data_IF_596326897639
#
_entry.id   IF_596326897639
#
_cell.length_a   1.000
_cell.length_b   1.000
_cell.length_c   1.000
_cell.angle_alpha   90.00
_cell.angle_beta   90.00
_cell.angle_gamma   90.00
#
_symmetry.space_group_name_H-M   'P 1'
#
loop_
_entity.id
_entity.type
_entity.pdbx_description
1 polymer ?
#
# COMPACT_ATOMS: atom_id res chain seq x y z
N UNK A 1 -36.98 -20.95 56.63
CA UNK A 1 -36.58 -21.72 55.74
C UNK A 1 -36.38 -20.93 54.18
N UNK A 2 -36.18 -20.28 54.50
CA UNK A 2 -35.98 -19.13 53.17
C UNK A 2 -34.87 -18.03 52.30
N UNK A 3 -34.02 -18.53 53.07
CA UNK A 3 -32.46 -17.83 53.11
C UNK A 3 -30.87 -18.78 52.27
N UNK A 4 -31.59 -19.80 51.73
CA UNK A 4 -30.47 -20.75 51.63
C UNK A 4 -30.89 -21.09 49.40
N UNK A 5 -31.88 -20.28 49.05
CA UNK A 5 -32.31 -20.12 47.64
C UNK A 5 -31.24 -19.50 46.96
N UNK A 6 -30.78 -18.07 47.29
CA UNK A 6 -30.05 -16.57 46.61
C UNK A 6 -29.06 -17.23 46.69
N UNK A 7 -28.15 -17.99 46.84
CA UNK A 7 -26.51 -18.20 46.78
C UNK A 7 -26.09 -19.17 45.82
N UNK A 8 -27.12 -19.69 45.62
CA UNK A 8 -26.74 -20.59 44.20
C UNK A 8 -27.30 -20.30 42.69
N UNK A 9 -27.62 -19.38 42.76
CA UNK A 9 -28.06 -18.60 41.14
C UNK A 9 -26.98 -17.54 40.56
N UNK A 10 -25.95 -16.98 41.75
CA UNK A 10 -25.19 -16.23 41.44
C UNK A 10 -23.86 -16.74 40.89
N UNK A 11 -24.03 -18.16 41.16
CA UNK A 11 -22.52 -18.71 40.57
C UNK A 11 -22.47 -19.53 39.02
N UNK A 12 -23.27 -18.72 38.48
CA UNK A 12 -23.59 -19.32 36.78
C UNK A 12 -23.17 -18.41 35.79
N UNK A 13 -22.56 -17.28 36.34
CA UNK A 13 -22.25 -16.11 35.27
C UNK A 13 -20.88 -15.76 35.85
N UNK A 14 -19.71 -16.68 35.10
CA UNK A 14 -18.99 -15.94 34.36
C UNK A 14 -17.79 -17.21 33.72
N UNK A 15 -18.71 -17.79 32.55
CA UNK A 15 -17.56 -18.39 32.07
C UNK A 15 -17.53 -18.12 30.56
N UNK A 16 -18.07 -16.89 30.27
CA UNK A 16 -17.32 -16.23 29.09
C UNK A 16 -15.77 -15.82 29.02
N UNK A 17 -14.95 -17.56 28.47
CA UNK A 17 -13.62 -17.26 28.39
C UNK A 17 -13.75 -16.74 27.04
N UNK A 18 -13.19 -15.36 27.11
CA UNK A 18 -12.88 -14.80 25.76
C UNK A 18 -11.77 -15.56 26.03
N UNK A 19 -11.53 -16.54 24.72
CA UNK A 19 -10.23 -17.10 24.21
C UNK A 19 -9.60 -16.18 23.21
N UNK A 20 -8.43 -15.92 23.77
CA UNK A 20 -7.72 -14.89 23.43
C UNK A 20 -7.23 -15.52 22.22
N UNK A 21 -7.63 -14.82 21.11
CA UNK A 21 -6.92 -15.28 19.47
C UNK A 21 -5.93 -15.33 19.50
N UNK A 22 -5.38 -17.02 19.85
CA UNK A 22 -4.08 -17.66 19.74
C UNK A 22 -3.59 -17.71 18.51
N UNK A 23 -4.11 -16.80 17.35
CA UNK A 23 -3.48 -17.11 15.80
C UNK A 23 -3.70 -15.10 15.61
N UNK A 24 -2.48 -14.76 15.05
CA UNK A 24 -2.55 -13.41 13.95
C UNK A 24 -1.91 -13.64 13.12
N UNK A 25 -1.79 -12.81 11.96
CA UNK A 25 -1.83 -12.87 10.73
C UNK A 25 -0.40 -11.69 11.10
N UNK A 26 0.32 -11.54 10.12
CA UNK A 26 1.54 -10.22 10.24
C UNK A 26 2.14 -9.70 8.78
N UNK A 27 2.86 -9.56 8.57
CA UNK A 27 3.91 -9.12 7.39
C UNK A 27 3.19 -9.36 6.25
N UNK A 28 2.27 -8.45 6.19
CA UNK A 28 1.10 -8.42 4.77
C UNK A 28 2.20 -7.77 3.81
N UNK A 29 2.54 -8.35 2.80
CA UNK A 29 2.95 -7.60 1.63
C UNK A 29 2.01 -7.52 0.50
N UNK A 30 2.65 -7.14 -0.49
CA UNK A 30 2.35 -6.87 -2.24
C UNK A 30 3.41 -6.69 -2.48
N UNK A 31 3.59 -7.30 -3.59
CA UNK A 31 4.73 -7.86 -4.61
C UNK A 31 6.29 -7.53 -3.52
N UNK A 32 5.91 -8.12 -2.17
CA UNK A 32 7.60 -8.14 -1.20
C UNK A 32 8.07 -7.00 -0.52
N UNK A 33 6.76 -6.04 -0.72
CA UNK A 33 6.85 -4.57 -0.08
C UNK A 33 5.61 -4.18 0.74
N UNK A 34 5.47 -3.84 1.97
CA UNK A 34 4.67 -3.51 2.30
C UNK A 34 4.14 -2.01 2.31
N UNK A 35 2.58 -1.97 1.73
CA UNK A 35 2.10 -0.72 1.63
C UNK A 35 2.58 0.14 0.49
N UNK A 36 3.47 -0.91 -0.85
CA UNK A 36 4.24 0.42 -1.84
C UNK A 36 3.17 1.18 -2.50
N UNK A 37 4.21 2.29 -3.28
CA UNK A 37 3.39 3.38 -3.51
C UNK A 37 3.90 3.03 -4.97
N UNK A 38 3.11 3.24 -6.30
CA UNK A 38 3.86 3.40 -7.23
C UNK A 38 3.70 2.06 -8.11
N UNK A 39 3.08 1.09 -7.72
CA UNK A 39 3.38 -0.28 -8.06
C UNK A 39 2.86 -0.57 -9.50
N UNK A 40 3.85 -0.55 -10.36
CA UNK A 40 2.89 -1.07 -11.60
C UNK A 40 2.71 -2.63 -12.15
N UNK A 41 2.83 -3.34 -11.08
CA UNK A 41 2.61 -5.13 -11.31
C UNK A 41 0.70 -4.87 -11.80
N UNK A 42 0.73 -5.47 -12.50
CA UNK A 42 -0.61 -5.65 -13.16
C UNK A 42 -1.16 -7.07 -12.50
N UNK A 43 -0.91 -7.71 -11.68
CA UNK A 43 -1.29 -8.92 -11.24
C UNK A 43 -0.23 -9.05 -10.15
N UNK A 44 -0.37 -8.49 -8.81
CA UNK A 44 0.88 -8.17 -7.86
C UNK A 44 0.46 -9.69 -7.14
N UNK A 45 1.79 -10.03 -5.99
CA UNK A 45 1.15 -11.55 -5.47
C UNK A 45 1.20 -10.54 -3.76
N UNK A 46 0.17 -11.23 -3.24
CA UNK A 46 0.04 -10.99 -1.91
C UNK A 46 0.88 -12.35 -0.80
N UNK A 47 1.51 -11.49 0.12
CA UNK A 47 1.82 -12.52 1.28
C UNK A 47 1.64 -12.24 2.60
N UNK A 48 2.08 -13.39 3.62
CA UNK A 48 1.56 -12.64 5.00
C UNK A 48 2.18 -14.20 5.70
N UNK A 49 2.49 -13.82 7.18
CA UNK A 49 2.73 -14.36 7.79
C UNK A 49 1.79 -14.93 9.19
N UNK A 50 1.58 -16.12 9.77
CA UNK A 50 0.37 -16.46 10.55
C UNK A 50 1.47 -16.97 11.59
N UNK A 51 1.25 -16.29 13.02
CA UNK A 51 2.21 -16.82 14.02
C UNK A 51 0.64 -17.01 15.01
N UNK A 52 1.00 -18.46 15.91
CA UNK A 52 0.27 -19.12 16.52
C UNK A 52 1.11 -19.42 17.66
N UNK A 53 0.47 -19.44 18.82
CA UNK A 53 0.51 -20.10 20.46
C UNK A 53 0.57 -21.65 20.40
N UNK A 54 -0.64 -21.78 19.29
CA UNK A 54 -0.32 -23.24 19.54
C UNK A 54 0.88 -24.47 18.34
N UNK A 55 1.43 -25.45 19.28
CA UNK A 55 1.98 -25.97 18.22
C UNK A 55 1.45 -26.59 16.95
N UNK A 56 2.39 -26.71 15.99
CA UNK A 56 1.53 -27.40 14.55
C UNK A 56 0.85 -26.71 13.75
N UNK A 57 0.47 -25.34 14.05
CA UNK A 57 -0.22 -24.35 13.53
C UNK A 57 -0.01 -24.63 12.14
N UNK A 58 -1.39 -25.16 11.34
CA UNK A 58 -1.06 -24.87 9.46
C UNK A 58 -2.18 -24.65 9.38
N UNK A 59 -1.84 -23.41 8.10
CA UNK A 59 -3.13 -22.89 7.34
C UNK A 59 -4.09 -23.82 6.56
N UNK A 60 -5.02 -24.14 6.50
CA UNK A 60 -6.28 -24.42 5.65
C UNK A 60 -6.50 -24.40 4.68
N UNK A 61 -6.92 -23.29 4.52
CA UNK A 61 -7.58 -22.01 3.61
C UNK A 61 -6.84 -20.77 3.75
N UNK A 62 -7.61 -19.68 3.20
CA UNK A 62 -6.96 -18.45 3.09
C UNK A 62 -8.09 -17.72 2.11
N UNK A 63 -8.66 -16.79 2.60
CA UNK A 63 -9.59 -15.69 1.43
C UNK A 63 -9.25 -13.99 1.65
N UNK A 64 -8.81 -13.80 0.33
CA UNK A 64 -7.95 -12.72 0.07
C UNK A 64 -9.34 -11.10 -0.43
N UNK A 65 -9.40 -10.14 0.05
CA UNK A 65 -10.49 -9.25 -0.18
C UNK A 65 -9.60 -8.10 -0.65
N UNK A 66 -9.73 -7.86 -1.67
CA UNK A 66 -9.22 -6.41 -2.40
C UNK A 66 -10.45 -5.31 -2.47
N UNK A 67 -10.32 -4.22 -2.35
CA UNK A 67 -11.44 -2.78 -2.48
C UNK A 67 -10.62 -1.61 -2.59
N UNK A 68 -11.45 -0.51 -3.40
CA UNK A 68 -11.16 0.91 -3.50
C UNK A 68 -11.62 1.47 -2.23
N UNK A 69 -11.68 0.92 -1.33
CA UNK A 69 -12.56 1.32 0.00
C UNK A 69 -12.01 0.89 1.35
N UNK A 70 -11.57 1.16 2.54
CA UNK A 70 -11.11 0.53 3.83
C UNK A 70 -12.56 -0.19 4.53
N UNK A 71 -13.58 0.02 4.12
CA UNK A 71 -15.02 -0.81 4.41
C UNK A 71 -15.10 -2.04 3.77
N UNK A 72 -14.51 -2.17 2.25
CA UNK A 72 -14.88 -3.03 1.60
C UNK A 72 -16.51 -3.28 1.20
N UNK A 73 -16.59 -2.01 0.58
CA UNK A 73 -18.16 -2.22 -0.02
C UNK A 73 -18.54 -3.29 -0.95
N UNK A 74 -19.47 -3.64 -1.06
CA UNK A 74 -20.07 -4.15 -2.80
C UNK A 74 -19.82 -3.51 -3.75
N UNK A 75 -19.41 -2.00 -3.91
CA UNK A 75 -19.57 -1.05 -5.24
C UNK A 75 -17.73 -0.87 -4.76
N UNK A 76 -17.04 -1.28 -4.15
CA UNK A 76 -15.77 -0.96 -3.77
C UNK A 76 -14.88 -2.06 -4.00
N UNK A 77 -15.39 -3.28 -4.18
CA UNK A 77 -14.92 -4.53 -4.01
C UNK A 77 -14.28 -4.94 -5.72
N UNK A 78 -13.15 -4.77 -6.03
CA UNK A 78 -12.32 -5.11 -7.11
C UNK A 78 -11.63 -6.98 -6.70
N UNK A 79 -12.37 -7.37 -6.01
CA UNK A 79 -11.62 -8.74 -5.91
C UNK A 79 -11.73 -9.76 -4.02
N UNK A 80 -12.62 -10.86 -4.65
CA UNK A 80 -12.98 -11.81 -3.78
C UNK A 80 -12.18 -13.09 -4.34
N UNK A 81 -11.12 -13.94 -3.33
CA UNK A 81 -11.08 -14.89 -3.74
C UNK A 81 -11.60 -15.59 -3.59
N UNK A 82 -12.44 -15.64 -2.67
CA UNK A 82 -13.75 -16.83 -2.17
C UNK A 82 -12.59 -17.84 -1.15
N UNK A 83 -13.11 -18.61 -0.53
CA UNK A 83 -12.42 -19.71 0.58
C UNK A 83 -11.59 -20.43 -0.65
N UNK A 84 -10.16 -20.38 -0.30
CA UNK A 84 -9.78 -21.75 -1.09
C UNK A 84 -8.77 -22.56 -0.42
N UNK A 85 -9.38 -23.73 -0.40
CA UNK A 85 -8.26 -24.75 -0.07
C UNK A 85 -7.28 -24.54 -0.16
N UNK A 86 -5.77 -24.37 0.45
CA UNK A 86 -4.52 -23.97 0.44
C UNK A 86 -3.73 -23.32 1.52
N UNK A 87 -2.38 -24.02 1.71
CA UNK A 87 -1.36 -23.94 2.82
C UNK A 87 -0.71 -22.53 2.32
N UNK A 88 -0.62 -22.16 0.60
CA UNK A 88 0.13 -21.09 0.61
C UNK A 88 -0.12 -20.26 1.17
N UNK A 89 0.64 -19.30 1.64
CA UNK A 89 0.62 -18.06 2.65
C UNK A 89 2.01 -17.56 2.04
N UNK A 90 2.76 -17.29 0.41
CA UNK A 90 3.77 -16.50 -0.04
C UNK A 90 3.18 -16.46 -1.67
N UNK A 91 3.46 -15.47 -2.32
CA UNK A 91 3.50 -15.15 -3.53
C UNK A 91 1.91 -15.66 -4.60
N UNK A 92 1.17 -15.42 -3.49
CA UNK A 92 -0.62 -16.02 -3.99
C UNK A 92 -1.07 -14.62 -4.63
N UNK A 93 -1.07 -15.14 -6.60
CA UNK A 93 -1.05 -14.11 -6.80
C UNK A 93 -3.21 -13.18 -7.07
N UNK A 94 -2.67 -12.11 -7.52
CA UNK A 94 -4.22 -11.59 -7.99
C UNK A 94 -4.54 -11.93 -9.15
N UNK A 95 -5.73 -12.26 -9.00
CA UNK A 95 -6.63 -12.57 -9.46
C UNK A 95 -8.24 -12.08 -10.38
N UNK A 96 -7.98 -11.09 -9.48
CA UNK A 96 -9.05 -10.37 -9.84
C UNK A 96 -9.67 -9.30 -11.21
N UNK A 97 -10.44 -8.38 -10.82
CA UNK A 97 -11.00 -7.55 -12.18
C UNK A 97 -9.30 -5.97 -12.24
N UNK A 98 -8.86 -6.56 -13.62
CA UNK A 98 -8.15 -5.39 -13.74
C UNK A 98 -7.47 -4.19 -13.22
N UNK A 99 -6.51 -3.91 -12.50
CA UNK A 99 -6.45 -2.77 -11.88
C UNK A 99 -6.23 -1.41 -12.33
N UNK A 100 -6.77 -0.60 -12.21
CA UNK A 100 -6.86 1.03 -12.47
C UNK A 100 -5.36 1.80 -12.31
N UNK A 101 -4.51 2.25 -12.80
CA UNK A 101 -3.39 3.68 -12.72
C UNK A 101 -3.42 4.56 -11.21
N UNK A 102 -2.68 4.59 -10.80
CA UNK A 102 -2.63 5.72 -10.27
C UNK A 102 -3.70 5.53 -8.46
N UNK A 103 -4.24 4.38 -8.85
CA UNK A 103 -5.61 3.94 -7.68
C UNK A 103 -4.82 3.39 -6.47
N UNK A 104 -5.38 4.09 -5.34
CA UNK A 104 -5.46 3.04 -3.89
C UNK A 104 -6.31 2.15 -3.47
N UNK A 105 -5.44 0.86 -3.47
CA UNK A 105 -6.01 -0.39 -2.99
C UNK A 105 -5.99 -0.83 -1.52
N UNK A 106 -7.18 -1.01 -0.46
CA UNK A 106 -6.99 -1.70 0.21
C UNK A 106 -7.19 -3.28 0.24
N UNK A 107 -6.67 -3.84 1.55
CA UNK A 107 -6.62 -5.71 1.06
C UNK A 107 -6.44 -5.76 2.19
N UNK A 108 -7.15 -7.18 2.25
CA UNK A 108 -7.10 -7.44 3.84
C UNK A 108 -7.39 -9.26 3.49
N UNK A 109 -6.55 -10.34 4.35
CA UNK A 109 -7.04 -11.58 4.36
C UNK A 109 -7.85 -12.27 4.99
N UNK A 110 -8.21 -13.36 5.49
CA UNK A 110 -8.76 -14.39 6.30
C UNK A 110 -7.83 -15.42 6.05
N UNK A 111 -7.97 -16.06 7.36
CA UNK A 111 -7.06 -17.67 7.62
C UNK A 111 -8.20 -18.47 8.15
N UNK A 112 -7.96 -19.58 7.80
CA UNK A 112 -8.29 -21.29 8.51
C UNK A 112 -7.35 -21.68 8.95
N UNK A 113 -7.05 -22.45 9.91
CA UNK A 113 -6.65 -23.05 10.90
C UNK A 113 -6.48 -24.88 10.75
N UNK A 114 -6.14 -25.42 10.97
CA UNK A 114 -6.32 -26.64 11.67
C UNK A 114 -6.90 -26.93 12.78
N UNK A 115 -6.68 -25.89 13.94
CA UNK A 115 -6.86 -25.69 15.31
C UNK A 115 -8.21 -24.99 15.33
N UNK A 116 -8.69 -24.53 14.27
CA UNK A 116 -10.17 -23.76 14.26
C UNK A 116 -10.51 -23.69 12.83
N UNK A 117 -12.09 -23.71 12.95
CA UNK A 117 -13.43 -23.42 12.06
C UNK A 117 -13.77 -21.99 11.82
N UNK A 118 -13.22 -21.31 12.64
CA UNK A 118 -13.59 -20.23 13.02
C UNK A 118 -11.97 -19.28 11.98
N UNK A 119 -12.54 -18.46 10.84
CA UNK A 119 -10.82 -17.63 10.52
C UNK A 119 -10.61 -16.77 11.43
N UNK A 120 -9.45 -16.21 11.35
CA UNK A 120 -8.57 -14.75 11.61
C UNK A 120 -8.49 -14.47 10.54
N UNK A 121 -8.78 -12.92 10.89
CA UNK A 121 -8.68 -12.18 10.25
C UNK A 121 -7.19 -10.78 10.06
N UNK A 122 -6.62 -10.47 9.28
CA UNK A 122 -5.54 -9.56 9.02
C UNK A 122 -6.10 -8.52 9.61
N UNK A 123 -5.41 -7.55 9.63
CA UNK A 123 -5.58 -5.71 9.56
C UNK A 123 -5.54 -5.81 8.17
N UNK A 124 -6.27 -4.87 8.07
CA UNK A 124 -6.42 -4.03 6.36
C UNK A 124 -4.94 -3.17 6.30
N UNK A 125 -4.52 -3.48 5.28
CA UNK A 125 -3.15 -2.82 4.46
C UNK A 125 -3.45 -2.13 3.18
N UNK A 126 -2.99 -1.43 2.68
CA UNK A 126 -2.95 -0.98 1.19
C UNK A 126 -2.04 -0.75 0.80
N UNK A 127 -1.80 -0.64 -0.80
CA UNK A 127 -1.00 -0.04 -1.80
C UNK A 127 -1.39 1.30 -2.58
N UNK A 128 -0.75 1.42 -3.07
CA UNK A 128 -1.20 2.54 -4.79
C UNK A 128 -0.49 1.68 -6.04
N UNK A 129 -1.54 1.69 -7.19
CA UNK A 129 -0.84 1.62 -8.05
C UNK A 129 -0.04 2.32 -9.01
N UNK A 130 0.90 2.32 -9.75
CA UNK A 130 1.88 3.34 -10.53
C UNK A 130 1.06 3.82 -11.84
N UNK A 131 1.81 4.35 -12.65
CA UNK A 131 1.32 4.76 -13.79
C UNK A 131 0.70 3.83 -15.37
N UNK A 132 1.20 2.08 -14.66
CA UNK A 132 0.60 1.06 -15.27
C UNK A 132 1.13 0.66 -16.74
N UNK A 133 1.48 1.93 -17.21
CA UNK A 133 1.83 1.97 -18.56
C UNK A 133 2.78 3.47 -19.39
N UNK A 134 3.11 3.95 -19.93
CA UNK A 134 3.68 4.81 -20.31
C UNK A 134 2.65 5.90 -20.91
N UNK A 135 1.77 5.12 -21.63
CA UNK A 135 0.45 6.27 -22.15
C UNK A 135 -0.54 7.11 -21.09
N UNK A 136 -0.26 6.97 -20.07
CA UNK A 136 -0.54 7.07 -18.43
C UNK A 136 0.72 8.83 -18.01
N UNK A 137 1.73 8.49 -18.66
CA UNK A 137 2.69 9.78 -18.33
C UNK A 137 2.64 10.58 -19.23
N UNK A 138 1.44 11.90 -18.67
CA UNK A 138 1.33 13.20 -19.24
C UNK A 138 2.01 14.35 -19.74
N UNK A 139 3.76 14.25 -18.78
CA UNK A 139 4.58 15.50 -18.58
C UNK A 139 5.33 15.11 -19.74
N UNK A 140 5.89 16.18 -20.20
CA UNK A 140 7.26 16.43 -21.35
C UNK A 140 7.86 16.06 -20.52
N UNK A 141 9.58 15.59 -20.98
CA UNK A 141 11.07 15.74 -20.49
C UNK A 141 11.71 17.32 -20.77
N UNK A 142 12.11 17.63 -19.66
CA UNK A 142 12.23 18.85 -19.71
C UNK A 142 13.90 18.72 -20.04
N UNK A 143 14.73 20.24 -19.85
CA UNK A 143 16.35 20.42 -20.25
C UNK A 143 16.20 21.70 -20.08
N UNK A 144 17.47 21.98 -19.62
CA UNK A 144 18.74 23.43 -20.08
C UNK A 144 18.46 23.11 -21.67
N UNK A 145 18.94 24.76 -21.68
CA UNK A 145 19.33 24.86 -23.12
C UNK A 145 20.87 24.51 -23.37
N UNK A 146 21.24 23.99 -24.67
CA UNK A 146 22.30 23.38 -25.08
C UNK A 146 23.46 24.83 -24.62
N UNK A 147 23.08 26.03 -24.53
CA UNK A 147 24.41 26.79 -24.55
C UNK A 147 24.82 26.61 -22.69
N UNK A 148 23.35 26.47 -22.08
CA UNK A 148 23.78 26.17 -20.00
C UNK A 148 24.48 24.62 -20.53
N UNK A 149 24.29 23.76 -20.82
CA UNK A 149 24.80 22.38 -20.93
C UNK A 149 26.36 22.58 -20.87
N UNK A 150 27.02 23.55 -21.42
CA UNK A 150 28.94 23.52 -21.32
C UNK A 150 28.92 24.06 -19.78
N UNK A 151 27.52 24.54 -19.19
CA UNK A 151 27.96 24.88 -17.70
C UNK A 151 28.56 23.32 -17.20
N UNK A 152 29.60 23.20 -16.22
CA UNK A 152 29.44 22.03 -15.69
C UNK A 152 28.91 22.00 -14.31
N UNK A 153 27.58 22.48 -14.06
CA UNK A 153 27.02 22.86 -12.96
C UNK A 153 25.51 22.12 -13.50
N UNK A 154 24.94 21.63 -12.31
CA UNK A 154 23.80 20.59 -12.45
C UNK A 154 23.14 21.89 -12.16
N UNK A 155 21.94 21.91 -12.76
CA UNK A 155 20.85 22.89 -13.14
C UNK A 155 19.79 22.80 -12.36
N UNK A 156 19.12 23.89 -12.05
CA UNK A 156 17.97 24.08 -10.93
C UNK A 156 16.83 24.17 -11.92
N UNK A 157 15.81 23.52 -11.98
CA UNK A 157 14.64 23.30 -12.47
C UNK A 157 13.43 23.85 -11.29
N UNK A 158 12.82 25.11 -11.38
CA UNK A 158 12.05 25.54 -10.41
C UNK A 158 10.68 25.89 -10.92
N UNK A 159 9.26 25.66 -10.46
CA UNK A 159 7.94 26.00 -10.66
C UNK A 159 7.12 26.28 -9.70
N UNK A 160 6.69 27.63 -10.12
CA UNK A 160 5.80 27.61 -8.83
C UNK A 160 4.21 28.06 -9.40
N UNK A 161 3.35 27.18 -8.44
CA UNK A 161 1.86 26.49 -8.81
C UNK A 161 1.36 27.48 -7.46
N UNK A 162 -0.41 27.63 -8.19
CA UNK A 162 -1.25 27.93 -7.24
C UNK A 162 -2.29 26.65 -7.13
N UNK A 163 -2.84 26.65 -5.81
CA UNK A 163 -4.12 25.70 -5.10
C UNK A 163 -4.94 26.63 -4.47
N UNK A 164 -6.15 26.55 -5.21
CA UNK A 164 -7.28 26.99 -5.10
C UNK A 164 -8.43 26.68 -3.84
N UNK A 165 -8.68 24.84 -4.04
CA UNK A 165 -9.12 24.49 -2.90
C UNK A 165 -8.89 23.34 -2.26
N UNK A 166 -9.39 22.84 -1.09
CA UNK A 166 -8.81 21.58 -0.18
C UNK A 166 -8.59 20.55 -0.97
N UNK A 167 -7.07 20.05 -0.73
CA UNK A 167 -6.25 18.87 -1.37
C UNK A 167 -6.71 17.49 -0.61
N UNK A 168 -7.45 16.97 -1.28
CA UNK A 168 -7.65 15.12 -0.37
C UNK A 168 -7.13 14.39 -1.12
N UNK A 169 -5.99 14.67 -2.27
CA UNK A 169 -4.71 13.87 -2.28
C UNK A 169 -4.20 14.55 -3.19
N UNK A 170 -2.38 13.54 -2.92
CA UNK A 170 -1.87 14.69 -4.26
C UNK A 170 -0.75 13.61 -4.51
N UNK A 171 -0.17 13.26 -5.40
CA UNK A 171 1.02 12.19 -5.97
C UNK A 171 1.97 13.05 -6.88
N UNK A 172 3.14 12.75 -6.39
CA UNK A 172 4.06 13.34 -7.49
C UNK A 172 5.03 12.08 -8.32
N UNK A 173 4.65 11.83 -9.10
CA UNK A 173 5.23 10.61 -10.04
C UNK A 173 6.68 11.70 -10.52
N UNK A 174 8.09 11.04 -10.47
CA UNK A 174 9.30 11.56 -11.04
C UNK A 174 10.07 10.57 -11.60
N UNK A 175 11.28 11.49 -12.33
CA UNK A 175 12.13 10.81 -12.95
C UNK A 175 13.11 11.49 -13.96
N UNK A 176 14.35 10.83 -14.08
CA UNK A 176 15.12 11.88 -14.91
C UNK A 176 15.72 10.87 -15.30
N UNK A 177 17.34 11.02 -16.65
CA UNK A 177 17.92 10.31 -17.27
C UNK A 177 19.05 11.29 -16.13
N UNK A 178 19.68 10.58 -15.41
CA UNK A 178 21.21 10.76 -14.06
C UNK A 178 20.40 10.44 -12.97
N UNK A 179 20.13 11.49 -12.02
CA UNK A 179 20.04 11.53 -10.57
C UNK A 179 19.14 13.10 -10.27
N UNK A 180 18.68 12.72 -9.47
CA UNK A 180 17.69 14.14 -9.08
C UNK A 180 17.48 14.08 -7.91
N UNK A 181 17.61 15.12 -7.01
CA UNK A 181 16.85 15.37 -5.96
C UNK A 181 15.71 16.45 -5.78
N UNK A 182 14.57 16.28 -5.42
CA UNK A 182 13.42 17.07 -5.55
C UNK A 182 13.02 17.69 -4.23
N UNK A 183 12.17 18.80 -4.40
CA UNK A 183 11.82 19.81 -2.55
C UNK A 183 10.29 20.13 -3.27
N UNK A 184 9.94 19.90 -2.50
CA UNK A 184 8.17 20.79 -2.35
C UNK A 184 8.21 22.09 -1.29
N UNK A 185 8.31 23.21 -1.55
CA UNK A 185 7.95 23.87 -0.16
C UNK A 185 9.14 24.18 0.46
N UNK A 186 10.38 24.15 -0.32
CA UNK A 186 11.48 23.84 0.81
C UNK A 186 12.21 22.07 1.16
N UNK A 187 10.94 21.67 1.38
CA UNK A 187 11.29 20.62 2.27
C UNK A 187 11.44 19.27 1.11
N UNK A 188 12.47 18.74 1.02
CA UNK A 188 12.69 17.53 0.09
C UNK A 188 12.09 16.12 -0.11
N UNK A 189 11.82 15.56 -0.91
CA UNK A 189 10.75 14.29 -1.14
C UNK A 189 11.50 13.23 -0.51
N UNK A 190 10.99 12.43 0.07
CA UNK A 190 11.43 11.26 0.43
C UNK A 190 12.90 11.34 1.46
N UNK A 191 13.43 10.13 1.11
CA UNK A 191 14.69 9.84 2.42
C UNK A 191 15.64 9.28 1.45
N UNK A 192 14.84 8.40 -0.42
CA UNK A 192 16.04 7.87 -1.19
C UNK A 192 17.43 9.09 -1.50
N UNK A 193 18.67 9.06 -1.51
CA UNK A 193 19.38 9.27 -2.32
C UNK A 193 19.49 8.53 -3.46
N UNK A 194 20.26 9.48 -4.31
CA UNK A 194 20.33 8.97 -6.00
C UNK A 194 19.42 8.43 -6.63
N UNK A 195 18.29 8.90 -7.01
CA UNK A 195 16.99 8.54 -7.38
C UNK A 195 16.70 9.32 -8.66
N UNK A 196 16.30 8.51 -9.98
CA UNK A 196 15.51 7.36 -9.96
C UNK A 196 16.09 6.02 -9.15
N UNK A 197 17.86 5.67 -9.56
CA UNK A 197 18.59 4.87 -10.09
C UNK A 197 19.25 4.92 -11.59
N UNK A 198 20.26 4.08 -11.75
CA UNK A 198 20.62 3.84 -13.01
C UNK A 198 20.31 2.73 -13.74
N UNK A 199 19.41 2.90 -15.28
CA UNK A 199 19.09 1.54 -15.90
C UNK A 199 19.49 1.81 -17.45
N UNK A 200 19.56 0.63 -17.86
CA UNK A 200 19.56 0.97 -19.53
C UNK A 200 18.45 2.02 -20.46
N UNK A 201 18.87 3.39 -19.99
CA UNK A 201 17.67 4.21 -20.58
C UNK A 201 17.18 3.88 -22.19
N UNK A 202 17.64 3.07 -23.01
CA UNK A 202 17.17 2.90 -24.17
C UNK A 202 16.09 1.67 -24.20
N UNK A 203 16.09 0.68 -22.91
CA UNK A 203 15.12 -0.08 -22.36
C UNK A 203 14.27 0.31 -21.37
N UNK A 204 14.40 0.52 -20.28
CA UNK A 204 13.68 0.56 -19.24
C UNK A 204 14.19 2.56 -18.36
N UNK A 205 13.17 3.30 -18.06
CA UNK A 205 13.80 3.93 -17.47
C UNK A 205 12.64 3.93 -16.02
N UNK A 206 13.40 4.28 -14.55
CA UNK A 206 12.52 4.23 -13.63
C UNK A 206 12.05 5.75 -13.17
N UNK A 207 11.05 5.46 -12.20
CA UNK A 207 10.46 6.83 -12.08
C UNK A 207 9.96 6.19 -10.48
N UNK A 208 10.01 7.26 -9.78
CA UNK A 208 9.42 7.44 -8.14
C UNK A 208 8.14 7.87 -7.97
N UNK A 209 7.18 7.26 -7.20
CA UNK A 209 5.88 7.97 -6.85
C UNK A 209 6.06 8.83 -4.83
N UNK A 210 5.59 9.81 -4.79
CA UNK A 210 5.54 10.18 -3.58
C UNK A 210 4.20 10.75 -3.38
N UNK A 211 3.41 10.27 -2.10
CA UNK A 211 2.64 11.40 -1.18
C UNK A 211 2.55 12.54 -0.81
N UNK A 212 2.35 13.42 -1.53
CA UNK A 212 3.01 14.93 -1.13
C UNK A 212 1.77 15.36 -0.99
N UNK A 213 0.35 15.31 -0.55
CA UNK A 213 -0.58 16.19 -0.25
C UNK A 213 0.10 17.24 1.38
N UNK A 214 0.88 16.37 2.43
CA UNK A 214 0.92 17.21 3.43
C UNK A 214 2.26 17.92 3.46
N UNK A 215 2.81 17.88 1.70
CA UNK A 215 3.88 19.28 1.73
C UNK A 215 3.01 20.45 0.78
N UNK A 216 1.59 20.17 0.44
CA UNK A 216 1.39 21.50 -0.12
C UNK A 216 0.05 21.85 0.73
N UNK A 217 -0.21 23.43 0.20
CA UNK A 217 -0.59 24.47 0.99
C UNK A 217 -1.83 25.19 -0.02
N UNK A 218 -3.10 25.52 0.24
CA UNK A 218 -3.64 26.22 -0.36
C UNK A 218 -2.69 27.49 -0.78
N UNK A 219 -2.81 28.18 -1.81
CA UNK A 219 -2.05 29.54 -2.12
C UNK A 219 -1.15 28.45 -2.79
N UNK A 220 -0.21 29.36 -2.87
CA UNK A 220 0.97 29.38 -3.36
C UNK A 220 2.12 28.32 -2.71
N UNK A 221 2.33 27.42 -3.97
CA UNK A 221 3.61 26.19 -3.58
C UNK A 221 4.59 26.49 -4.76
N UNK A 222 5.70 25.76 -4.05
CA UNK A 222 7.05 25.96 -5.10
C UNK A 222 7.39 24.30 -4.87
N UNK A 223 8.01 23.69 -6.46
CA UNK A 223 8.68 22.62 -6.59
C UNK A 223 9.82 22.76 -7.10
N UNK A 224 10.88 22.36 -6.72
CA UNK A 224 12.35 22.45 -7.31
C UNK A 224 12.94 21.16 -7.43
N UNK A 225 13.68 21.46 -8.64
CA UNK A 225 14.50 20.03 -8.80
C UNK A 225 15.99 20.12 -8.88
N UNK A 226 17.03 19.46 -8.36
CA UNK A 226 18.23 19.70 -8.73
C UNK A 226 18.55 18.41 -9.69
#
# INVERSE_FOLDING_TARGET
MRRFLITTLALLMCFFSIEAQKTIITNLEVDKLISPLGLDNKSPDFSWIINSEDFNTAQTHYQIFVATDEIFSKNSLVWDSGKVSSDESVYVKYVGKALSYDTKYFWTVKVWTNHSKRSTQSKIMNWRTGLMNADNWKSNWISVSNKDRELSQAPYFINDFGLNKKIISANLYITSRGVYEAHINGNRLGDSFLTPGWTSYKNRIQYQAYEVKDMLKIGQNRIGVI
#
